data_IF_504753639361
#
_entry.id   IF_504753639361
#
_cell.length_a   1.000
_cell.length_b   1.000
_cell.length_c   1.000
_cell.angle_alpha   90.00
_cell.angle_beta   90.00
_cell.angle_gamma   90.00
#
_symmetry.space_group_name_H-M   'P 1'
#
loop_
_entity.id
_entity.type
_entity.pdbx_description
1 polymer ?
#
# COMPACT_ATOMS: atom_id res chain seq x y z
N UNK A 1 8.45 15.43 22.09
CA UNK A 1 8.15 13.91 21.66
C UNK A 1 8.33 13.96 20.00
N UNK A 2 9.49 14.11 19.27
CA UNK A 2 9.63 13.82 18.18
C UNK A 2 10.95 12.55 17.37
N UNK A 3 11.67 12.68 18.06
CA UNK A 3 12.59 11.83 17.97
C UNK A 3 12.40 10.10 18.36
N UNK A 4 11.61 9.89 18.98
CA UNK A 4 11.77 8.27 19.05
C UNK A 4 10.86 7.68 18.52
N UNK A 5 9.87 9.03 17.39
CA UNK A 5 9.52 8.09 16.26
C UNK A 5 9.97 7.29 14.83
N UNK A 6 10.97 8.10 14.69
CA UNK A 6 12.06 8.60 14.21
C UNK A 6 13.66 7.76 13.81
N UNK A 7 13.43 6.77 15.40
CA UNK A 7 14.67 6.17 15.37
C UNK A 7 14.03 4.77 14.98
N UNK A 8 15.53 4.27 14.64
CA UNK A 8 14.87 3.16 13.81
C UNK A 8 15.87 2.03 14.85
N UNK A 9 14.88 1.69 15.08
CA UNK A 9 14.70 -0.20 16.21
C UNK A 9 13.67 -1.22 16.03
N UNK A 10 13.98 -2.25 15.99
CA UNK A 10 13.48 -3.68 15.93
C UNK A 10 11.80 -3.69 16.41
N UNK A 11 11.78 -2.64 17.19
CA UNK A 11 10.19 -2.87 18.09
C UNK A 11 9.58 -1.42 16.89
N UNK A 12 10.30 -0.36 16.58
CA UNK A 12 9.55 0.60 15.48
C UNK A 12 9.46 0.17 14.26
N UNK A 13 10.59 -0.72 13.56
CA UNK A 13 10.25 -1.50 12.70
C UNK A 13 9.10 -2.16 12.40
N UNK A 14 8.88 -3.03 13.20
CA UNK A 14 7.75 -3.92 13.37
C UNK A 14 6.03 -3.69 13.72
N UNK A 15 6.26 -2.34 14.46
CA UNK A 15 4.86 -1.58 14.65
C UNK A 15 4.58 -1.16 13.27
N UNK A 16 5.52 -0.76 12.84
CA UNK A 16 5.34 0.08 11.34
C UNK A 16 4.95 -0.67 10.34
N UNK A 17 5.47 -2.09 10.14
CA UNK A 17 5.19 -3.37 9.38
C UNK A 17 3.72 -3.38 9.90
N UNK A 18 3.28 -3.79 10.94
CA UNK A 18 2.13 -4.13 11.58
C UNK A 18 1.29 -3.18 10.80
N UNK A 19 1.36 -1.72 10.84
CA UNK A 19 0.33 -0.73 10.72
C UNK A 19 0.59 -1.07 9.06
N UNK A 20 1.22 -0.99 8.13
CA UNK A 20 1.37 -0.98 7.40
C UNK A 20 0.39 -2.38 6.37
N UNK A 21 0.21 -3.42 6.93
CA UNK A 21 -0.64 -4.66 7.08
C UNK A 21 -1.79 -4.22 7.29
N UNK A 22 -2.00 -3.60 8.40
CA UNK A 22 -3.18 -3.38 8.98
C UNK A 22 -3.76 -2.49 7.23
N UNK A 23 -2.84 -1.39 6.82
CA UNK A 23 -3.46 -0.39 5.54
C UNK A 23 -4.10 -1.30 4.78
N UNK A 24 -3.31 -2.06 4.38
CA UNK A 24 -3.24 -3.37 3.44
C UNK A 24 -4.81 -3.97 2.79
N UNK A 25 -4.68 -4.91 4.69
CA UNK A 25 -5.97 -4.89 5.06
C UNK A 25 -7.17 -4.17 4.64
N UNK A 26 -7.74 -2.90 5.11
CA UNK A 26 -7.79 -1.91 4.59
C UNK A 26 -8.15 -1.53 3.14
N UNK A 27 -7.28 -1.29 2.64
CA UNK A 27 -7.42 -0.76 1.14
C UNK A 27 -8.24 -2.18 0.29
N UNK A 28 -7.71 -3.51 0.88
CA UNK A 28 -9.10 -5.09 -0.14
C UNK A 28 -10.05 -4.52 0.49
N UNK A 29 -10.43 -3.98 2.09
CA UNK A 29 -11.65 -3.88 2.34
C UNK A 29 -12.54 -2.98 1.24
N UNK A 30 -14.06 -3.60 0.90
CA UNK A 30 -14.54 -2.19 0.36
C UNK A 30 -15.66 -1.61 1.03
N UNK A 31 -15.99 -2.23 2.08
CA UNK A 31 -16.50 -1.83 2.89
C UNK A 31 -16.04 -0.84 3.81
N UNK A 32 -15.08 -0.46 4.07
CA UNK A 32 -14.17 0.80 4.16
C UNK A 32 -13.48 1.90 3.50
N UNK A 33 -13.10 1.23 2.13
CA UNK A 33 -12.60 1.94 0.85
C UNK A 33 -13.47 1.38 0.02
N UNK A 34 -14.78 2.17 -0.13
CA UNK A 34 -15.78 1.58 -1.59
C UNK A 34 -14.95 1.76 -2.64
N UNK A 35 -15.83 0.97 -3.94
CA UNK A 35 -15.17 1.55 -5.47
C UNK A 35 -16.08 2.57 -5.55
N UNK A 36 -15.88 4.10 -6.58
CA UNK A 36 -16.48 4.53 -7.24
C UNK A 36 -17.86 4.41 -7.84
N UNK A 37 -18.23 3.55 -7.67
CA UNK A 37 -19.81 3.22 -8.26
C UNK A 37 -20.20 3.70 -9.57
N UNK A 38 -19.41 3.75 -10.48
CA UNK A 38 -19.55 3.75 -12.11
C UNK A 38 -20.80 3.49 -12.45
N UNK A 39 -21.00 1.82 -12.35
CA UNK A 39 -22.18 1.31 -12.68
C UNK A 39 -23.17 2.02 -12.35
N UNK A 40 -23.63 2.56 -11.47
CA UNK A 40 -25.42 3.16 -10.92
C UNK A 40 -25.20 4.50 -12.13
N UNK A 41 -24.16 5.15 -12.37
CA UNK A 41 -24.39 6.32 -13.43
C UNK A 41 -24.04 5.63 -15.12
N UNK A 42 -23.77 4.92 -15.28
CA UNK A 42 -23.76 4.41 -16.39
C UNK A 42 -25.06 3.82 -16.78
N UNK A 43 -25.76 2.93 -15.87
CA UNK A 43 -26.99 2.51 -15.84
C UNK A 43 -27.88 3.75 -16.23
N UNK A 44 -27.79 4.40 -15.23
CA UNK A 44 -28.98 5.54 -15.25
C UNK A 44 -28.91 6.74 -16.35
N UNK A 45 -27.69 6.59 -17.22
CA UNK A 45 -27.34 7.78 -18.05
C UNK A 45 -26.58 7.07 -19.40
N UNK A 46 -27.36 5.57 -19.38
CA UNK A 46 -27.23 4.88 -20.85
C UNK A 46 -26.63 5.96 -21.99
N UNK A 47 -25.98 6.22 -22.93
CA UNK A 47 -25.57 6.83 -23.89
C UNK A 47 -25.13 7.78 -23.56
N UNK A 48 -24.98 8.60 -22.72
CA UNK A 48 -24.16 9.70 -22.29
C UNK A 48 -22.41 9.87 -22.26
N UNK A 49 -21.82 10.44 -23.27
CA UNK A 49 -20.14 10.71 -23.04
C UNK A 49 -19.79 10.39 -21.43
N UNK A 50 -20.22 11.10 -20.86
CA UNK A 50 -19.81 11.02 -18.95
C UNK A 50 -20.09 10.01 -18.70
N UNK A 51 -20.80 9.25 -19.17
CA UNK A 51 -21.47 8.10 -18.34
C UNK A 51 -20.69 6.76 -19.19
N UNK A 52 -20.18 7.14 -20.16
CA UNK A 52 -19.41 6.24 -20.89
C UNK A 52 -17.60 6.53 -20.24
N UNK A 53 -17.59 7.95 -20.02
CA UNK A 53 -15.99 8.01 -19.42
C UNK A 53 -16.00 7.95 -17.99
N UNK A 54 -17.40 7.61 -17.08
CA UNK A 54 -17.27 7.00 -15.91
C UNK A 54 -17.29 5.45 -15.67
N UNK A 55 -17.20 4.73 -16.44
CA UNK A 55 -17.75 3.28 -16.69
C UNK A 55 -15.94 2.67 -16.53
N UNK A 56 -15.08 3.26 -16.83
CA UNK A 56 -14.08 2.92 -16.27
C UNK A 56 -13.52 2.76 -15.62
N UNK A 57 -13.98 3.36 -14.18
CA UNK A 57 -13.58 4.53 -13.06
C UNK A 57 -13.46 3.18 -12.06
N UNK A 58 -14.21 2.25 -11.79
CA UNK A 58 -14.58 1.07 -11.36
C UNK A 58 -13.55 0.39 -11.29
N UNK A 59 -12.88 -0.41 -12.55
CA UNK A 59 -12.00 -1.43 -13.05
C UNK A 59 -10.31 -0.47 -12.66
N UNK A 60 -10.84 1.12 -12.72
CA UNK A 60 -9.63 1.72 -12.40
C UNK A 60 -9.13 1.70 -11.00
N UNK A 61 -10.02 1.96 -10.38
CA UNK A 61 -10.06 1.58 -8.88
C UNK A 61 -9.89 0.36 -8.50
N UNK A 62 -10.30 -0.74 -8.62
CA UNK A 62 -9.80 -1.97 -8.46
C UNK A 62 -8.49 -2.26 -8.43
N UNK A 63 -7.68 -2.18 -9.74
CA UNK A 63 -6.22 -1.84 -10.34
C UNK A 63 -5.81 -1.61 -9.05
N UNK A 64 -5.73 0.10 -8.74
CA UNK A 64 -5.15 1.17 -8.13
C UNK A 64 -5.09 0.08 -6.57
N UNK A 65 -6.52 -0.58 -6.39
CA UNK A 65 -5.86 -1.24 -4.61
C UNK A 65 -5.54 -2.33 -4.80
N UNK A 66 -4.70 -2.99 -6.08
CA UNK A 66 -4.31 -4.03 -5.84
C UNK A 66 -2.93 -4.14 -6.04
N UNK A 67 -2.65 -2.51 -6.49
CA UNK A 67 -1.11 -1.98 -6.03
C UNK A 67 -0.77 -1.56 -4.97
N UNK A 68 -1.38 -0.92 -4.61
CA UNK A 68 -1.43 -0.39 -3.41
C UNK A 68 -1.16 -1.36 -1.98
N UNK A 69 -2.29 -2.37 -2.02
CA UNK A 69 -1.93 -3.83 -0.98
C UNK A 69 -1.25 -4.22 -1.23
N UNK A 70 -0.66 -4.87 -2.12
CA UNK A 70 1.03 -5.68 -3.04
C UNK A 70 1.73 -4.71 -1.75
N UNK A 71 2.18 -3.14 -2.56
CA UNK A 71 2.74 -2.37 -1.75
C UNK A 71 2.81 -2.21 -0.39
N UNK A 72 1.81 -2.39 0.39
CA UNK A 72 2.20 -1.76 1.50
C UNK A 72 2.46 -3.20 2.29
N UNK A 73 2.07 -4.37 1.36
CA UNK A 73 2.28 -6.09 2.26
C UNK A 73 3.93 -6.05 1.73
N UNK A 74 4.75 -5.44 1.00
CA UNK A 74 6.18 -5.81 0.45
C UNK A 74 6.75 -4.98 1.65
N UNK A 75 6.41 -3.29 1.55
CA UNK A 75 6.85 -2.94 2.76
C UNK A 75 6.97 -3.01 4.33
N UNK A 76 5.11 -3.79 4.36
CA UNK A 76 5.26 -4.43 5.86
C UNK A 76 6.67 -5.88 6.25
N UNK A 77 6.59 -6.61 5.12
CA UNK A 77 7.69 -8.20 4.87
C UNK A 77 9.03 -7.30 5.24
N UNK A 78 9.14 -6.16 4.54
CA UNK A 78 10.72 -5.71 4.32
C UNK A 78 11.07 -4.82 5.97
N UNK A 79 10.16 -4.32 6.16
CA UNK A 79 10.45 -3.86 7.90
C UNK A 79 10.44 -4.88 8.91
N UNK A 80 9.40 -5.92 8.52
CA UNK A 80 9.84 -7.28 9.17
C UNK A 80 11.18 -7.54 9.47
N UNK A 81 12.00 -8.19 8.12
CA UNK A 81 13.11 -8.87 7.48
C UNK A 81 14.33 -7.67 8.31
N UNK A 82 14.04 -6.16 8.21
CA UNK A 82 14.93 -5.61 9.08
C UNK A 82 15.10 -5.48 10.14
N UNK A 83 13.78 -5.92 11.29
CA UNK A 83 13.86 -5.96 12.58
C UNK A 83 14.06 -7.08 12.86
N UNK A 84 14.31 -8.27 11.83
CA UNK A 84 14.61 -9.35 12.60
C UNK A 84 16.21 -8.70 12.25
N UNK A 85 16.84 -8.49 11.38
CA UNK A 85 18.53 -8.86 10.96
C UNK A 85 18.97 -7.51 11.81
N UNK A 86 18.81 -6.87 12.85
CA UNK A 86 18.56 -5.50 13.72
C UNK A 86 19.73 -6.04 14.42
N UNK A 87 21.17 -5.62 14.54
CA UNK A 87 22.58 -5.84 15.29
C UNK A 87 22.79 -4.59 16.17
N UNK A 88 22.07 -3.63 15.42
CA UNK A 88 22.56 -2.04 16.55
C UNK A 88 23.62 -1.47 15.85
N UNK A 89 24.12 -2.06 14.29
CA UNK A 89 24.90 -1.38 13.40
C UNK A 89 24.58 -1.29 12.16
N UNK A 90 23.31 0.11 11.70
CA UNK A 90 22.86 0.71 11.08
C UNK A 90 23.25 0.32 9.69
N UNK A 91 24.36 0.12 9.49
CA UNK A 91 24.87 0.53 7.77
C UNK A 91 24.53 -0.77 6.65
N UNK A 92 24.35 -1.88 7.69
CA UNK A 92 24.05 -3.31 6.67
C UNK A 92 22.81 -3.32 6.22
N UNK A 93 22.12 -3.33 7.30
CA UNK A 93 20.75 -2.94 7.15
C UNK A 93 20.00 -2.12 6.15
N UNK A 94 20.81 -0.59 5.94
CA UNK A 94 20.46 0.62 5.55
C UNK A 94 20.83 0.29 3.73
N UNK A 95 22.17 -0.70 3.92
CA UNK A 95 22.65 -0.87 2.61
C UNK A 95 21.58 -1.87 1.77
N UNK A 96 20.76 -2.87 2.37
CA UNK A 96 20.18 -3.76 2.24
C UNK A 96 18.68 -3.24 1.66
N UNK A 97 17.88 -1.99 2.41
CA UNK A 97 16.82 -1.36 2.19
C UNK A 97 16.98 -0.73 0.52
N UNK A 98 18.61 -0.17 0.65
CA UNK A 98 18.95 0.63 -0.91
C UNK A 98 19.05 -0.28 -1.85
N UNK A 99 19.29 -1.61 -2.03
CA UNK A 99 19.20 -2.88 -2.79
C UNK A 99 17.92 -3.11 -3.67
N UNK A 100 16.88 -3.04 -2.61
CA UNK A 100 15.67 -3.51 -3.21
C UNK A 100 15.64 -2.94 -4.68
N UNK A 101 14.80 -3.39 -5.42
CA UNK A 101 14.57 -3.61 -6.49
C UNK A 101 13.53 -1.98 -6.44
N UNK A 102 13.08 -1.34 -7.15
CA UNK A 102 12.09 -0.47 -7.20
C UNK A 102 10.71 -1.13 -7.57
N UNK A 103 9.80 -0.79 -5.99
CA UNK A 103 8.85 -1.38 -5.41
C UNK A 103 7.85 -0.99 -6.87
N UNK A 104 8.22 0.20 -7.75
CA UNK A 104 7.31 0.89 -9.14
C UNK A 104 6.88 -0.24 -9.89
N UNK A 105 8.30 -1.07 -10.35
CA UNK A 105 8.51 -2.00 -11.14
C UNK A 105 7.37 -3.21 -11.04
N UNK A 106 6.78 -3.66 -9.81
CA UNK A 106 5.65 -4.29 -9.22
C UNK A 106 4.41 -4.52 -10.41
N UNK A 107 4.80 -4.54 -11.71
CA UNK A 107 3.62 -5.01 -12.65
C UNK A 107 2.84 -6.12 -12.48
#
# INVERSE_FOLDING_TARGET
>A
MGDALFSVTPENLKTTANRLRTMSDEVADTGKVPHLGASRGVTGMAGSAIAAALGDADPASAQAKTVLQSRLDAFGQLLDTGAALYSGQDTDVAARFSALPDLNQAR
#
